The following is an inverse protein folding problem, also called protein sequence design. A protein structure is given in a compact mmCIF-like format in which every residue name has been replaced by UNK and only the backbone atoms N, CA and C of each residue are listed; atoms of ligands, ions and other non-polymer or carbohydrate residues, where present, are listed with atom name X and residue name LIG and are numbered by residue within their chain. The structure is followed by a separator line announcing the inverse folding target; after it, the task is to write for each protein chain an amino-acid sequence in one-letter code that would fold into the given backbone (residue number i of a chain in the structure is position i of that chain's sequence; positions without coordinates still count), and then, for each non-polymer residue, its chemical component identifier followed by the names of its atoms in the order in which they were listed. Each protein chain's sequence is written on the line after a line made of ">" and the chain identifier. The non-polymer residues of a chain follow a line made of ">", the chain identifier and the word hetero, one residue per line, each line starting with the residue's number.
data_IF_082254065879
#
_entry.id   IF_082254065879
#
_cell.length_a   1.000
_cell.length_b   1.000
_cell.length_c   1.000
_cell.angle_alpha   90.00
_cell.angle_beta   90.00
_cell.angle_gamma   90.00
#
_symmetry.space_group_name_H-M   'P 1'
#
loop_
_entity.id
_entity.type
_entity.pdbx_description
1 polymer ?
#
# COMPACT_ATOMS: atom_id res chain seq x y z
N UNK A 1 -10.12 -10.09 -14.81
CA UNK A 1 -9.12 -8.85 -14.32
C UNK A 1 -8.96 -7.77 -13.96
N UNK A 2 -9.41 -7.08 -13.42
CA UNK A 2 -9.55 -5.42 -13.28
C UNK A 2 -8.14 -4.37 -12.58
N UNK A 3 -7.16 -5.03 -12.12
CA UNK A 3 -6.09 -4.64 -11.91
C UNK A 3 -4.75 -3.99 -13.05
N UNK A 4 -5.22 -4.77 -13.85
CA UNK A 4 -4.01 -4.60 -15.17
C UNK A 4 -4.68 -3.47 -15.70
N UNK A 5 -5.91 -3.42 -16.29
CA UNK A 5 -6.97 -2.44 -17.11
C UNK A 5 -7.00 -1.11 -16.26
N UNK A 6 -7.11 -1.18 -14.39
CA UNK A 6 -6.76 0.32 -13.69
C UNK A 6 -5.48 0.76 -14.01
N UNK A 7 -4.24 -0.26 -14.25
CA UNK A 7 -3.07 0.34 -14.14
C UNK A 7 -2.45 1.19 -15.15
N UNK A 8 -2.90 0.26 -16.31
CA UNK A 8 -3.12 0.74 -18.43
C UNK A 8 -3.77 1.86 -17.83
N UNK A 9 -5.43 2.15 -17.71
CA UNK A 9 -5.88 3.97 -17.84
C UNK A 9 -5.34 4.98 -17.13
N UNK A 10 -4.49 4.42 -16.34
CA UNK A 10 -3.76 5.30 -15.46
C UNK A 10 -2.44 5.83 -16.04
N UNK A 11 -1.89 4.63 -16.62
CA UNK A 11 -0.42 4.81 -17.46
C UNK A 11 -0.74 5.94 -18.70
N UNK A 12 -1.75 5.56 -19.49
CA UNK A 12 -1.92 6.10 -20.61
C UNK A 12 -3.16 7.66 -20.47
N UNK A 13 -3.67 7.90 -19.31
CA UNK A 13 -3.62 9.11 -18.55
C UNK A 13 -2.88 10.53 -18.74
N UNK A 14 -1.73 9.55 -18.57
CA UNK A 14 -0.60 10.44 -17.54
C UNK A 14 0.56 10.50 -18.67
N UNK A 15 0.38 10.07 -19.83
CA UNK A 15 1.37 10.57 -21.40
C UNK A 15 2.26 9.36 -20.71
N UNK A 16 2.61 8.92 -19.66
CA UNK A 16 4.48 8.71 -18.92
C UNK A 16 4.55 7.09 -20.32
N UNK A 17 6.28 7.89 -20.38
CA UNK A 17 6.87 7.11 -21.73
C UNK A 17 7.77 6.57 -21.17
N UNK A 18 7.56 6.34 -19.53
CA UNK A 18 8.61 5.13 -19.11
C UNK A 18 9.93 5.25 -18.15
N UNK A 19 10.63 6.99 -18.45
CA UNK A 19 11.28 7.53 -18.18
C UNK A 19 11.22 8.66 -16.85
N UNK A 20 9.55 8.26 -16.53
CA UNK A 20 9.43 9.44 -15.50
C UNK A 20 8.62 8.55 -14.36
N UNK A 21 8.29 8.96 -13.16
CA UNK A 21 7.95 8.55 -11.65
C UNK A 21 6.83 8.21 -12.22
N UNK A 22 6.23 7.23 -11.48
CA UNK A 22 4.50 6.41 -11.68
C UNK A 22 3.78 7.15 -11.04
N UNK A 23 4.35 7.82 -9.78
CA UNK A 23 3.35 8.81 -9.27
C UNK A 23 4.41 9.68 -8.85
N UNK A 24 4.11 11.11 -10.06
CA UNK A 24 5.18 12.40 -9.36
C UNK A 24 3.87 13.25 -8.57
N UNK A 25 5.22 13.80 -7.88
CA UNK A 25 4.55 15.06 -6.97
C UNK A 25 3.60 16.36 -7.78
N UNK A 26 2.92 16.55 -6.96
CA UNK A 26 1.98 17.85 -7.65
C UNK A 26 2.55 18.96 -7.66
N UNK A 27 3.62 19.50 -7.07
CA UNK A 27 4.42 20.38 -7.36
C UNK A 27 5.24 20.33 -8.12
N UNK A 28 5.85 19.30 -8.43
CA UNK A 28 6.93 18.99 -9.06
C UNK A 28 6.74 17.49 -10.05
N UNK A 29 6.31 17.32 -11.36
CA UNK A 29 6.63 16.20 -12.08
C UNK A 29 7.63 15.29 -11.82
N UNK A 30 8.99 16.53 -12.45
CA UNK A 30 9.89 15.55 -12.12
C UNK A 30 10.90 14.81 -10.86
N UNK A 31 9.92 15.08 -9.90
CA UNK A 31 10.15 14.54 -8.40
C UNK A 31 9.27 13.54 -8.20
N UNK A 32 9.43 12.33 -7.37
CA UNK A 32 8.19 11.12 -6.72
C UNK A 32 7.37 12.16 -5.76
N UNK A 33 6.38 11.57 -6.01
CA UNK A 33 5.34 11.97 -5.03
C UNK A 33 5.50 12.05 -3.53
N UNK A 34 5.71 12.64 -2.69
CA UNK A 34 5.62 12.65 -0.91
C UNK A 34 5.45 11.92 -0.45
N UNK A 35 5.37 11.70 1.08
CA UNK A 35 4.94 10.82 2.14
C UNK A 35 3.49 11.69 2.53
N UNK A 36 3.81 13.19 2.38
CA UNK A 36 2.76 14.07 2.49
C UNK A 36 1.53 14.04 1.49
N UNK A 37 1.71 13.96 0.69
CA UNK A 37 0.60 14.14 -1.04
C UNK A 37 -0.29 12.72 -1.12
N UNK A 38 1.18 11.47 -0.97
CA UNK A 38 0.07 9.97 -0.29
C UNK A 38 -0.89 9.97 0.52
N UNK A 39 -0.31 10.44 1.64
CA UNK A 39 -0.82 10.75 3.09
C UNK A 39 -2.67 11.53 3.03
N UNK A 40 -2.13 12.85 2.50
CA UNK A 40 -3.16 13.20 1.98
C UNK A 40 -4.43 12.41 1.07
N UNK A 41 -4.02 11.97 0.07
CA UNK A 41 -5.11 10.96 -1.04
C UNK A 41 -5.48 10.12 -0.09
N UNK A 42 -4.75 8.80 1.20
CA UNK A 42 -5.13 8.05 2.14
C UNK A 42 -6.30 8.97 2.52
N UNK A 43 -6.40 10.02 3.25
CA UNK A 43 -6.93 10.50 3.73
C UNK A 43 -9.03 11.09 3.07
N UNK A 44 -8.75 11.67 1.76
CA UNK A 44 -9.31 11.18 0.73
C UNK A 44 -10.05 10.39 0.31
N UNK A 45 -9.28 8.64 0.45
CA UNK A 45 -10.25 7.46 0.38
C UNK A 45 -11.03 6.96 1.99
N UNK A 46 -10.32 7.36 3.01
CA UNK A 46 -11.04 7.23 4.37
C UNK A 46 -12.78 8.04 3.94
N UNK A 47 -11.69 9.02 4.03
CA UNK A 47 -13.47 10.07 3.95
C UNK A 47 -14.34 9.48 2.89
N UNK A 48 -14.25 9.05 1.81
CA UNK A 48 -15.02 8.91 0.81
C UNK A 48 -15.92 7.19 1.21
N UNK A 49 -14.79 6.37 2.35
CA UNK A 49 -15.26 5.21 2.51
C UNK A 49 -16.01 5.30 3.83
N UNK A 50 -16.19 6.69 4.27
CA UNK A 50 -17.03 6.67 5.74
C UNK A 50 -15.69 6.21 6.91
N UNK A 51 -14.80 5.82 6.88
CA UNK A 51 -13.74 5.61 7.78
C UNK A 51 -13.39 6.71 8.70
N UNK A 52 -13.37 8.07 8.60
CA UNK A 52 -12.60 9.40 9.37
C UNK A 52 -12.27 9.32 10.63
N UNK A 53 -13.47 8.51 11.25
CA UNK A 53 -13.14 8.26 12.95
C UNK A 53 -12.49 7.62 13.24
N UNK A 54 -11.34 6.54 12.51
CA UNK A 54 -10.51 5.45 12.66
C UNK A 54 -9.20 5.99 12.57
N UNK A 55 -8.45 6.18 13.60
CA UNK A 55 -6.92 6.96 13.00
C UNK A 55 -6.36 5.58 12.21
N UNK A 56 -6.82 5.40 11.13
CA UNK A 56 -5.85 4.53 10.12
C UNK A 56 -5.08 5.54 9.35
N UNK A 57 -3.93 4.93 9.08
CA UNK A 57 -2.65 5.59 8.38
C UNK A 57 -2.45 4.62 7.57
N UNK A 58 -1.62 4.13 6.34
CA UNK A 58 -1.14 3.86 4.93
C UNK A 58 -0.95 2.74 5.83
N UNK A 59 0.10 2.37 7.16
CA UNK A 59 0.60 1.27 7.46
C UNK A 59 -0.37 0.30 7.81
N UNK A 60 -1.64 0.62 8.78
CA UNK A 60 -2.90 -0.05 8.36
C UNK A 60 -3.04 -1.07 7.54
N UNK A 61 -2.82 -0.19 6.63
CA UNK A 61 -3.29 -1.35 5.08
C UNK A 61 -2.20 -2.49 4.84
N UNK A 62 -1.36 -2.08 4.99
CA UNK A 62 -0.22 -2.98 4.98
C UNK A 62 0.08 -3.82 6.20
N UNK A 63 -0.53 -3.78 7.43
CA UNK A 63 -0.96 -4.68 8.01
C UNK A 63 -2.03 -5.47 7.99
N UNK A 64 -2.91 -4.77 7.29
CA UNK A 64 -3.70 -5.35 6.83
C UNK A 64 -3.69 -6.71 5.81
N UNK A 65 -2.97 -6.42 5.09
CA UNK A 65 -2.87 -7.69 3.70
C UNK A 65 -1.73 -8.79 4.22
N UNK A 66 -0.95 -7.88 5.31
CA UNK A 66 -0.18 -8.97 5.61
C UNK A 66 -1.03 -10.18 6.78
N UNK A 67 -2.03 -9.60 7.74
CA UNK A 67 -3.03 -10.56 8.38
C UNK A 67 -3.72 -11.14 7.04
N UNK A 68 -4.45 -10.38 6.01
CA UNK A 68 -4.68 -11.42 4.61
C UNK A 68 -4.10 -12.32 4.35
N UNK A 69 -2.77 -12.46 4.08
CA UNK A 69 -1.60 -13.57 3.81
C UNK A 69 -1.66 -14.49 4.67
N UNK A 70 -1.53 -13.89 5.65
CA UNK A 70 -1.40 -15.10 7.04
C UNK A 70 -2.45 -16.32 7.19
N UNK A 71 -3.71 -15.75 6.49
CA UNK A 71 -4.83 -16.84 6.27
C UNK A 71 -4.83 -18.17 5.37
N UNK A 72 -3.73 -17.67 4.11
CA UNK A 72 -3.37 -19.13 3.01
C UNK A 72 -2.27 -19.26 3.02
N UNK A 73 -0.64 -18.20 3.75
CA UNK A 73 0.44 -18.54 3.66
C UNK A 73 0.90 -18.85 4.85
N UNK A 74 1.99 -19.54 4.24
CA UNK A 74 3.02 -19.66 5.71
C UNK A 74 3.95 -18.32 5.85
N UNK A 75 4.58 -18.02 7.22
CA UNK A 75 5.65 -16.98 7.69
C UNK A 75 6.61 -16.52 6.49
N UNK A 76 7.27 -17.55 6.11
CA UNK A 76 8.28 -17.30 4.87
C UNK A 76 7.90 -17.16 4.17
N UNK A 77 6.45 -17.74 3.43
CA UNK A 77 6.29 -17.01 2.32
C UNK A 77 5.59 -15.33 2.70
N UNK A 78 5.21 -15.17 3.47
CA UNK A 78 4.70 -13.83 4.09
C UNK A 78 5.58 -12.87 4.03
N UNK A 79 6.97 -13.16 4.82
CA UNK A 79 8.18 -12.22 4.76
C UNK A 79 8.46 -11.98 3.49
N UNK A 80 8.69 -13.45 2.35
CA UNK A 80 9.17 -13.38 0.97
C UNK A 80 8.58 -11.94 -0.06
N UNK A 81 7.09 -12.52 0.34
CA UNK A 81 6.22 -11.27 -0.28
C UNK A 81 6.50 -9.78 0.18
N UNK A 82 6.31 -10.15 1.48
CA UNK A 82 6.32 -8.58 1.78
C UNK A 82 7.72 -7.93 2.14
N UNK A 83 8.60 -8.28 1.35
CA UNK A 83 10.08 -8.20 1.24
C UNK A 83 10.91 -7.88 2.57
N UNK A 84 10.34 -8.84 4.01
CA UNK A 84 11.15 -8.03 5.29
C UNK A 84 12.05 -9.43 5.52
N UNK A 85 13.10 -8.81 5.71
CA UNK A 85 14.39 -9.45 5.61
C UNK A 85 14.37 -10.13 7.11
N UNK A 86 13.70 -10.01 8.18
CA UNK A 86 13.81 -10.22 9.87
C UNK A 86 12.84 -11.34 10.07
N UNK A 87 12.31 -12.55 10.09
CA UNK A 87 11.48 -13.59 10.78
C UNK A 87 10.56 -12.68 11.93
N UNK A 88 11.34 -11.59 12.69
CA UNK A 88 10.55 -11.12 13.94
C UNK A 88 9.77 -10.08 13.71
N UNK A 89 10.25 -8.90 12.23
CA UNK A 89 9.57 -8.09 11.69
C UNK A 89 8.37 -8.81 11.33
N UNK A 90 8.24 -9.84 10.22
CA UNK A 90 7.10 -10.43 10.19
C UNK A 90 5.89 -11.00 11.16
N UNK A 91 6.78 -11.63 11.88
CA UNK A 91 6.00 -11.81 13.02
C UNK A 91 5.07 -10.83 14.38
N UNK A 92 5.44 -9.93 14.18
CA UNK A 92 5.07 -8.56 14.89
C UNK A 92 3.65 -8.47 13.94
N UNK A 93 3.73 -8.44 12.65
CA UNK A 93 2.83 -7.64 11.77
C UNK A 93 1.53 -8.79 11.60
N UNK A 94 1.74 -10.44 12.10
CA UNK A 94 1.13 -11.51 11.96
C UNK A 94 0.46 -11.81 13.58
N UNK A 95 1.45 -11.48 14.28
CA UNK A 95 1.17 -11.89 16.03
C UNK A 95 0.19 -11.16 16.66
N UNK A 96 -0.55 -9.64 15.78
CA UNK A 96 -1.78 -9.07 16.56
C UNK A 96 -3.17 -9.94 16.17
N UNK A 97 -3.30 -11.24 15.36
CA UNK A 97 -4.17 -11.98 15.54
C UNK A 97 -4.12 -13.63 16.07
N UNK A 98 -3.00 -13.40 16.52
CA UNK A 98 -2.66 -15.40 17.52
C UNK A 98 -3.66 -14.51 18.97
N UNK A 99 -3.93 -14.15 19.64
CA UNK A 99 -4.84 -14.03 20.43
C UNK A 99 -6.36 -14.03 21.03
N UNK A 100 -6.42 -15.29 20.59
CA UNK A 100 -7.79 -16.06 21.00
C UNK A 100 -7.00 -17.01 22.87
#
# INVERSE_FOLDING_TARGET
>A
MPIASTVQSYLSSKNLDGSEFLFPSHNDPARPMTAHELSATWQIWLLKAKLRDRKFSLHHLQLSLSLSLSLSLDESEIQRKLGHTSHATTAAYIKGVKRK
#
